data_IF_326138314031
#
_entry.id   IF_326138314031
#
_cell.length_a   1.000
_cell.length_b   1.000
_cell.length_c   1.000
_cell.angle_alpha   90.00
_cell.angle_beta   90.00
_cell.angle_gamma   90.00
#
_symmetry.space_group_name_H-M   'P 1'
#
loop_
_entity.id
_entity.type
_entity.pdbx_description
1 polymer ?
#
# COMPACT_ATOMS: atom_id res chain seq x y z
N UNK A 1 -28.36 -15.34 -1.86
CA UNK A 1 -27.29 -15.21 -1.99
C UNK A 1 -26.55 -15.76 -0.67
N UNK A 2 -25.47 -17.01 -0.94
CA UNK A 2 -24.80 -17.47 0.41
C UNK A 2 -23.73 -16.40 0.71
N UNK A 3 -23.30 -16.39 2.15
CA UNK A 3 -22.32 -15.87 2.87
C UNK A 3 -21.09 -16.01 2.14
N UNK A 4 -20.43 -16.61 1.07
CA UNK A 4 -19.26 -16.26 0.43
C UNK A 4 -19.43 -15.47 -0.91
N UNK A 5 -20.97 -15.71 -1.46
CA UNK A 5 -21.17 -14.69 -2.70
C UNK A 5 -21.70 -13.30 -2.52
N UNK A 6 -22.19 -12.78 -1.12
CA UNK A 6 -21.61 -11.51 -0.67
C UNK A 6 -20.32 -11.47 0.01
N UNK A 7 -19.49 -12.06 0.25
CA UNK A 7 -17.77 -11.87 0.15
C UNK A 7 -17.19 -11.35 -1.35
N UNK A 8 -17.63 -12.15 -1.88
CA UNK A 8 -16.90 -11.85 -3.41
C UNK A 8 -17.44 -10.72 -3.92
N UNK A 9 -18.62 -10.20 -3.70
CA UNK A 9 -19.36 -9.15 -4.07
C UNK A 9 -18.57 -7.74 -3.73
N UNK A 10 -18.18 -8.31 -2.36
CA UNK A 10 -17.46 -7.26 -1.37
C UNK A 10 -16.22 -6.60 -2.00
N UNK A 11 -15.71 -8.04 -2.22
CA UNK A 11 -13.93 -8.13 -2.78
C UNK A 11 -14.27 -7.56 -4.08
N UNK A 12 -14.86 -7.62 -4.83
CA UNK A 12 -14.73 -6.80 -5.79
C UNK A 12 -15.21 -5.44 -5.88
N UNK A 13 -16.25 -5.07 -5.12
CA UNK A 13 -16.27 -3.76 -4.97
C UNK A 13 -15.22 -3.01 -4.55
N UNK A 14 -13.92 -3.64 -3.56
CA UNK A 14 -12.76 -2.57 -3.25
C UNK A 14 -11.74 -2.90 -4.34
N UNK A 15 -11.92 -4.03 -5.14
CA UNK A 15 -10.46 -4.02 -5.58
C UNK A 15 -10.87 -2.91 -6.81
N UNK A 16 -9.68 -2.56 -7.39
CA UNK A 16 -9.68 -2.03 -8.35
C UNK A 16 -8.47 -1.80 -9.67
N UNK A 17 -8.65 -2.09 -10.65
CA UNK A 17 -7.51 -1.96 -11.74
C UNK A 17 -7.41 -3.10 -11.69
N UNK A 18 -5.90 -3.31 -12.16
CA UNK A 18 -5.65 -4.75 -12.26
C UNK A 18 -6.35 -6.07 -11.50
N UNK A 19 -6.46 -5.68 -10.18
CA UNK A 19 -6.89 -6.55 -9.19
C UNK A 19 -8.70 -6.75 -8.97
N UNK A 20 -9.17 -6.21 -9.67
CA UNK A 20 -10.82 -5.96 -10.18
C UNK A 20 -10.77 -6.77 -11.30
N UNK A 21 -10.13 -6.85 -12.62
CA UNK A 21 -9.71 -7.71 -13.72
C UNK A 21 -9.48 -9.00 -12.89
N UNK A 22 -8.51 -9.46 -12.21
CA UNK A 22 -8.01 -10.76 -12.05
C UNK A 22 -9.37 -11.58 -11.03
N UNK A 23 -9.94 -11.14 -10.51
CA UNK A 23 -10.83 -11.69 -9.66
C UNK A 23 -12.33 -11.49 -10.45
N UNK A 24 -12.40 -10.82 -11.55
CA UNK A 24 -13.89 -10.97 -11.75
C UNK A 24 -14.05 -12.17 -13.01
N UNK A 25 -13.22 -12.82 -13.24
CA UNK A 25 -13.53 -14.49 -13.61
C UNK A 25 -13.98 -15.38 -12.42
N UNK A 26 -13.98 -14.97 -11.65
CA UNK A 26 -14.16 -16.35 -10.13
C UNK A 26 -15.59 -15.53 -9.97
N UNK A 27 -16.32 -14.41 -10.55
CA UNK A 27 -17.85 -14.08 -10.29
C UNK A 27 -18.55 -15.38 -10.77
N UNK A 28 -18.02 -16.19 -12.08
CA UNK A 28 -19.02 -16.81 -12.75
C UNK A 28 -19.19 -18.31 -12.02
N UNK A 29 -17.81 -18.69 -10.90
CA UNK A 29 -18.07 -20.10 -10.40
C UNK A 29 -19.26 -20.39 -9.48
N UNK A 30 -19.09 -21.23 -8.45
CA UNK A 30 -20.40 -21.35 -7.22
C UNK A 30 -19.59 -20.61 -6.32
N UNK A 31 -20.27 -20.51 -5.33
CA UNK A 31 -19.92 -19.07 -4.20
C UNK A 31 -18.79 -19.59 -3.23
N UNK A 32 -18.62 -21.01 -3.48
CA UNK A 32 -17.42 -21.22 -2.28
C UNK A 32 -16.13 -21.30 -3.22
N UNK A 33 -15.73 -22.26 -3.98
CA UNK A 33 -14.36 -22.34 -5.20
C UNK A 33 -14.48 -20.39 -5.93
N UNK A 34 -15.20 -19.76 -5.64
CA UNK A 34 -15.23 -18.30 -6.50
C UNK A 34 -14.36 -17.63 -5.49
N UNK A 35 -15.16 -17.60 -4.58
CA UNK A 35 -14.63 -16.99 -3.13
C UNK A 35 -13.24 -17.43 -2.87
N UNK A 36 -12.34 -18.61 -2.62
CA UNK A 36 -11.31 -18.59 -2.37
C UNK A 36 -10.31 -18.18 -2.92
N UNK A 37 -10.62 -18.77 -4.49
CA UNK A 37 -9.99 -18.62 -5.36
C UNK A 37 -9.79 -16.81 -5.84
N UNK A 38 -10.75 -16.04 -5.72
CA UNK A 38 -10.71 -14.74 -5.67
C UNK A 38 -9.70 -14.43 -4.30
N UNK A 39 -9.85 -14.40 -3.50
CA UNK A 39 -8.74 -14.19 -2.21
C UNK A 39 -7.42 -14.32 -2.37
N UNK A 40 -6.99 -15.52 -2.92
CA UNK A 40 -5.59 -16.28 -3.34
C UNK A 40 -4.74 -15.31 -4.74
N UNK A 41 -5.65 -15.03 -5.78
CA UNK A 41 -5.29 -14.76 -6.72
C UNK A 41 -4.35 -13.38 -6.70
N UNK A 42 -5.21 -12.45 -6.31
CA UNK A 42 -3.99 -10.91 -5.57
C UNK A 42 -2.70 -11.30 -4.94
N UNK A 43 -2.84 -12.36 -3.85
CA UNK A 43 -1.70 -12.58 -3.02
C UNK A 43 -0.80 -13.09 -4.38
N UNK A 44 -0.79 -13.85 -4.92
CA UNK A 44 -0.55 -14.73 -6.02
C UNK A 44 0.74 -13.69 -7.06
N UNK A 45 -0.19 -12.36 -7.36
CA UNK A 45 0.04 -11.72 -8.27
C UNK A 45 0.78 -10.68 -7.67
N UNK A 46 0.24 -10.08 -6.39
CA UNK A 46 0.88 -8.70 -5.67
C UNK A 46 1.08 -8.80 -4.66
N UNK A 47 1.04 -9.81 -3.99
CA UNK A 47 1.56 -10.48 -2.67
C UNK A 47 2.83 -10.68 -2.62
N UNK A 48 3.90 -10.66 -3.68
CA UNK A 48 4.92 -10.84 -3.53
C UNK A 48 5.76 -9.14 -2.53
N UNK A 49 6.93 -10.05 -1.79
CA UNK A 49 6.95 -8.95 -0.75
C UNK A 49 8.08 -7.71 -0.98
N UNK A 50 8.42 -7.87 -2.46
CA UNK A 50 9.40 -7.09 -3.01
C UNK A 50 8.08 -6.00 -3.60
N UNK A 51 7.07 -6.76 -4.42
CA UNK A 51 6.25 -5.76 -4.99
C UNK A 51 5.05 -4.66 -4.12
N UNK A 52 5.18 -5.39 -2.84
CA UNK A 52 4.32 -4.59 -2.04
C UNK A 52 5.20 -4.11 -1.36
N UNK A 53 6.30 -4.41 -0.90
CA UNK A 53 7.26 -2.93 -0.43
C UNK A 53 7.88 -1.88 -0.78
N UNK A 54 7.99 -2.31 -2.72
CA UNK A 54 7.89 -1.30 -3.83
C UNK A 54 6.60 -0.28 -3.82
N UNK A 55 5.54 -0.69 -3.59
CA UNK A 55 4.44 0.36 -4.01
C UNK A 55 4.53 1.57 -2.36
N UNK A 56 4.20 0.89 -1.13
CA UNK A 56 4.86 2.06 0.13
C UNK A 56 5.97 2.55 0.13
N UNK A 57 7.16 1.86 -0.64
CA UNK A 57 8.45 2.86 -0.81
C UNK A 57 7.83 4.28 -1.91
N UNK A 58 7.46 3.69 -3.18
CA UNK A 58 6.85 4.82 -4.05
C UNK A 58 5.82 5.66 -3.91
N UNK A 59 4.79 5.20 -3.06
CA UNK A 59 3.69 6.16 -2.36
C UNK A 59 4.78 7.24 -1.48
N UNK A 60 5.46 6.48 -0.54
CA UNK A 60 5.90 7.19 0.53
C UNK A 60 7.22 8.53 -0.66
N UNK A 61 7.54 8.09 -0.93
CA UNK A 61 8.70 8.78 -1.93
C UNK A 61 7.83 9.80 -3.08
N UNK A 62 6.71 9.26 -4.01
CA UNK A 62 6.60 10.13 -4.98
C UNK A 62 5.49 11.68 -4.61
N UNK A 63 5.55 11.75 -3.20
CA UNK A 63 4.92 13.21 -2.87
C UNK A 63 6.10 14.37 -2.74
N UNK A 64 5.07 15.61 -2.79
CA UNK A 64 6.10 16.94 -3.19
C UNK A 64 6.19 17.85 -1.62
N UNK A 65 6.97 18.72 -1.64
CA UNK A 65 7.28 19.51 -0.66
C UNK A 65 6.32 20.32 0.15
N UNK A 66 6.26 19.81 1.81
CA UNK A 66 5.51 20.00 2.56
C UNK A 66 5.35 21.88 2.46
N UNK A 67 4.35 22.52 2.60
CA UNK A 67 4.51 23.87 2.75
C UNK A 67 4.48 24.07 4.45
N UNK A 68 5.16 25.34 4.41
CA UNK A 68 4.92 25.64 5.78
C UNK A 68 3.77 25.73 6.63
N UNK A 69 3.67 25.59 7.90
CA UNK A 69 2.64 25.80 8.58
C UNK A 69 1.67 24.83 8.18
N UNK A 70 1.86 23.82 7.14
CA UNK A 70 0.75 22.74 6.70
C UNK A 70 0.74 21.51 7.97
N UNK A 71 0.22 21.88 9.41
CA UNK A 71 0.35 20.60 10.12
C UNK A 71 -0.15 19.39 9.65
N UNK A 72 -1.40 19.42 9.08
CA UNK A 72 -2.02 18.26 8.44
C UNK A 72 -1.44 17.69 7.61
N UNK A 73 -0.74 18.05 6.47
CA UNK A 73 -0.03 17.37 5.55
C UNK A 73 1.13 16.93 6.27
N UNK A 74 1.92 17.59 7.16
CA UNK A 74 3.02 16.62 8.05
C UNK A 74 2.44 15.38 9.39
N UNK A 75 1.42 15.80 9.43
CA UNK A 75 0.84 14.60 9.80
C UNK A 75 0.50 13.66 9.09
N UNK A 76 -0.41 13.43 7.97
CA UNK A 76 -0.10 12.42 6.59
C UNK A 76 1.07 12.01 6.63
N UNK A 77 2.33 12.85 6.15
CA UNK A 77 3.47 12.12 5.95
C UNK A 77 3.98 11.25 7.25
N UNK A 78 4.01 11.57 8.52
CA UNK A 78 4.29 11.07 9.84
C UNK A 78 3.55 9.38 9.62
N UNK A 79 2.62 9.79 9.35
CA UNK A 79 1.72 8.64 9.28
C UNK A 79 1.99 7.74 8.05
N UNK A 80 1.86 7.80 6.58
CA UNK A 80 2.30 7.36 5.82
C UNK A 80 3.64 6.86 6.14
N UNK A 81 4.98 7.39 6.63
CA UNK A 81 6.38 6.65 7.29
C UNK A 81 5.87 5.80 8.22
N UNK A 82 4.95 5.35 8.88
CA UNK A 82 4.52 4.69 10.06
C UNK A 82 4.30 3.36 9.78
N UNK A 83 3.04 3.99 8.41
CA UNK A 83 2.11 2.71 7.78
C UNK A 83 3.54 1.65 6.96
N UNK A 84 4.52 2.18 6.30
CA UNK A 84 5.64 1.75 5.43
C UNK A 84 6.62 1.33 6.54
N UNK A 85 7.48 1.79 7.60
CA UNK A 85 7.57 1.10 8.87
C UNK A 85 7.16 -0.26 9.09
N UNK A 86 5.85 0.13 9.99
CA UNK A 86 5.36 -1.68 10.21
C UNK A 86 5.59 -2.42 9.25
N UNK A 87 4.86 -2.08 7.89
CA UNK A 87 4.81 -2.96 6.76
C UNK A 87 6.61 -3.62 6.04
N UNK A 88 7.13 -3.05 6.08
CA UNK A 88 8.41 -3.40 6.15
C UNK A 88 8.92 -3.88 7.04
N UNK A 89 8.64 -3.82 8.09
CA UNK A 89 9.37 -4.99 9.27
C UNK A 89 8.96 -5.94 9.18
N UNK A 90 7.23 -5.79 8.86
CA UNK A 90 6.73 -7.69 8.91
C UNK A 90 6.87 -8.31 7.33
N UNK A 91 7.97 -7.67 6.63
CA UNK A 91 8.04 -8.13 5.38
C UNK A 91 9.42 -8.54 4.89
N UNK A 92 10.71 -7.65 6.04
CA UNK A 92 12.17 -8.03 6.35
C UNK A 92 12.38 -7.23 5.40
N UNK A 93 11.99 -5.87 5.07
CA UNK A 93 12.63 -4.72 4.10
C UNK A 93 13.15 -3.51 5.23
N UNK A 94 12.99 -3.38 6.30
CA UNK A 94 13.51 -2.41 7.21
C UNK A 94 14.79 -1.57 6.85
N UNK A 95 15.47 -2.36 6.04
CA UNK A 95 16.67 -2.03 5.65
C UNK A 95 16.59 -0.76 4.45
N UNK A 96 15.59 -0.79 3.71
CA UNK A 96 15.03 0.07 2.82
C UNK A 96 14.71 1.04 2.88
N UNK A 97 13.76 1.05 4.00
CA UNK A 97 13.38 2.42 4.47
C UNK A 97 14.45 3.46 5.18
N UNK A 98 15.30 3.15 5.47
CA UNK A 98 16.57 3.45 6.63
C UNK A 98 17.60 3.81 5.72
N UNK A 99 17.92 3.52 4.77
CA UNK A 99 19.09 3.71 3.51
C UNK A 99 18.89 5.63 3.53
N UNK A 100 20.16 6.16 3.28
CA UNK A 100 20.59 7.57 3.32
C UNK A 100 20.09 8.07 1.79
N UNK A 101 19.60 7.51 0.81
CA UNK A 101 18.73 7.69 -0.29
C UNK A 101 17.24 8.01 0.13
N UNK A 102 16.93 7.16 0.94
CA UNK A 102 15.25 7.22 1.64
C UNK A 102 15.38 8.50 2.28
N UNK A 103 16.11 8.45 3.35
CA UNK A 103 16.26 9.59 4.23
C UNK A 103 16.48 10.53 3.64
N UNK A 104 17.38 11.41 2.49
CA UNK A 104 17.49 12.21 1.97
C UNK A 104 16.23 12.79 1.08
N UNK A 105 14.79 12.23 0.38
CA UNK A 105 14.13 12.58 0.03
C UNK A 105 13.40 13.21 0.90
N UNK A 106 13.35 12.11 1.87
CA UNK A 106 11.99 12.40 2.91
C UNK A 106 12.76 14.06 4.00
N UNK A 107 13.72 14.12 4.38
CA UNK A 107 14.23 15.47 4.68
C UNK A 107 13.90 16.72 3.77
N UNK A 108 13.95 16.45 2.11
CA UNK A 108 13.72 17.21 1.42
C UNK A 108 12.23 18.03 1.07
N UNK A 109 11.71 16.86 1.87
CA UNK A 109 10.08 16.90 1.67
C UNK A 109 9.54 17.97 2.42
N UNK A 110 10.61 17.75 4.14
CA UNK A 110 10.18 18.58 5.50
C UNK A 110 10.24 20.23 4.82
N UNK A 111 9.06 20.88 5.82
CA UNK A 111 9.30 22.51 5.06
C UNK A 111 10.74 23.06 5.93
N UNK A 112 11.47 24.25 5.14
CA UNK A 112 13.02 24.15 5.19
C UNK A 112 12.84 24.60 6.77
N UNK A 113 12.08 25.30 7.72
CA UNK A 113 12.44 25.22 9.49
C UNK A 113 12.38 24.23 10.17
N UNK A 114 12.15 22.98 10.05
CA UNK A 114 12.19 21.59 9.94
C UNK A 114 13.12 20.84 10.03
N UNK A 115 13.96 21.36 8.58
CA UNK A 115 15.33 21.01 8.08
C UNK A 115 16.60 21.08 9.11
N UNK A 116 16.98 20.77 10.20
CA UNK A 116 17.84 20.82 11.02
C UNK A 116 18.98 20.04 10.48
N UNK A 117 20.21 21.32 10.48
CA UNK A 117 21.62 21.04 10.29
C UNK A 117 22.23 20.43 10.53
#
# INVERSE_FOLDING_TARGET
MTGNQIRLTYLSHFCNGLAVTAIQHFTVLDADGGYVLAGIIPEKRFGENFVVTRFFMDELLDGSRLSPGNSTALGYLAQQMRVCEVTLTQLKYDSDLNTSGTNEIIVKWLPSHLRVK
#
